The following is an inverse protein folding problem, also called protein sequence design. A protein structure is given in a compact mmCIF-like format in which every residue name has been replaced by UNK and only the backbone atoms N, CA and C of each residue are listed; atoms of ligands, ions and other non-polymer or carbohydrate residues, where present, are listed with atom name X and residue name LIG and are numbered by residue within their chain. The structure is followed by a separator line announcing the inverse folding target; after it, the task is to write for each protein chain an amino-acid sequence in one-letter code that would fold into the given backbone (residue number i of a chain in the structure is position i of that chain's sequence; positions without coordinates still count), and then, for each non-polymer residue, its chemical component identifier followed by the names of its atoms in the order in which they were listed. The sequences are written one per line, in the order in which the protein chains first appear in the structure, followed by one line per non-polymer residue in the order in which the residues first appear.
data_IF_244530968402
#
_entry.id   IF_244530968402
#
_cell.length_a   1.000
_cell.length_b   1.000
_cell.length_c   1.000
_cell.angle_alpha   90.00
_cell.angle_beta   90.00
_cell.angle_gamma   90.00
#
_symmetry.space_group_name_H-M   'P 1'
#
loop_
_entity.id
_entity.type
_entity.pdbx_description
1 polymer ?
#
# COMPACT_ATOMS: atom_id res chain seq x y z
N UNK A 1 -73.70 -30.10 -18.70
CA UNK A 1 -73.57 -29.04 -17.69
C UNK A 1 -73.09 -27.86 -18.38
N UNK A 2 -74.42 -27.32 -18.37
CA UNK A 2 -74.88 -26.09 -17.02
C UNK A 2 -74.00 -25.35 -16.51
N UNK A 3 -73.94 -24.18 -16.35
CA UNK A 3 -74.72 -23.19 -16.16
C UNK A 3 -74.43 -21.55 -16.24
N UNK A 4 -74.43 -20.43 -16.87
CA UNK A 4 -73.83 -19.37 -16.38
C UNK A 4 -74.86 -18.26 -16.09
N UNK A 5 -74.69 -16.83 -16.12
CA UNK A 5 -74.99 -16.10 -15.32
C UNK A 5 -74.44 -15.08 -14.49
N UNK A 6 -73.77 -13.91 -13.66
CA UNK A 6 -75.01 -12.53 -14.26
C UNK A 6 -74.05 -11.58 -14.72
N UNK A 7 -73.81 -10.78 -15.94
CA UNK A 7 -74.90 -9.75 -16.18
C UNK A 7 -75.34 -9.29 -15.29
N UNK A 8 -74.85 -7.67 -15.25
CA UNK A 8 -75.73 -6.44 -14.90
C UNK A 8 -74.70 -5.41 -15.55
N UNK A 9 -75.13 -4.40 -16.16
CA UNK A 9 -76.43 -3.41 -16.34
C UNK A 9 -76.23 -2.69 -17.69
N UNK A 10 -76.14 -2.23 -19.04
CA UNK A 10 -75.90 -1.81 -19.60
C UNK A 10 -77.36 -0.70 -19.83
N UNK A 11 -76.84 0.75 -18.10
CA UNK A 11 -78.09 2.01 -18.12
C UNK A 11 -77.88 3.01 -19.57
N UNK A 12 -78.54 2.81 -20.38
CA UNK A 12 -79.05 3.87 -21.42
C UNK A 12 -78.26 5.04 -21.55
N UNK A 13 -77.57 5.66 -22.56
CA UNK A 13 -77.26 6.93 -23.05
C UNK A 13 -78.72 7.75 -23.19
N UNK A 14 -77.87 8.71 -21.97
CA UNK A 14 -79.00 9.83 -22.25
C UNK A 14 -78.54 11.01 -23.46
N UNK A 15 -79.40 11.04 -24.11
CA UNK A 15 -78.51 12.16 -25.13
C UNK A 15 -78.75 13.96 -24.38
N UNK A 16 -77.33 14.47 -24.49
CA UNK A 16 -77.65 15.97 -23.65
C UNK A 16 -78.89 16.79 -24.92
N UNK A 17 -79.78 17.48 -23.72
CA UNK A 17 -80.20 18.41 -24.21
C UNK A 17 -79.51 19.69 -24.66
N UNK A 18 -79.85 19.95 -26.14
CA UNK A 18 -79.20 21.06 -26.53
C UNK A 18 -79.51 22.39 -26.59
N UNK A 19 -80.08 22.57 -25.53
CA UNK A 19 -80.18 23.96 -25.14
C UNK A 19 -80.42 24.17 -23.46
N UNK A 20 -79.12 24.25 -22.58
CA UNK A 20 -78.86 24.51 -21.74
C UNK A 20 -76.77 25.47 -21.85
N UNK A 21 -77.14 26.63 -21.54
CA UNK A 21 -76.39 27.71 -21.23
C UNK A 21 -76.18 27.47 -19.66
N UNK A 22 -75.04 27.35 -18.93
CA UNK A 22 -74.65 28.47 -18.03
C UNK A 22 -73.78 27.54 -16.95
N UNK A 23 -73.08 28.41 -16.90
CA UNK A 23 -72.21 28.48 -15.51
C UNK A 23 -70.86 27.40 -15.14
N UNK A 24 -69.91 27.59 -14.89
CA UNK A 24 -68.63 26.60 -14.94
C UNK A 24 -68.70 26.58 -13.59
N UNK A 25 -68.42 25.18 -13.05
CA UNK A 25 -68.17 24.36 -11.66
C UNK A 25 -66.18 25.10 -11.11
N UNK A 26 -66.49 26.04 -10.28
CA UNK A 26 -64.97 26.14 -9.30
C UNK A 26 -65.11 25.00 -8.27
N UNK A 27 -64.09 24.21 -8.55
CA UNK A 27 -63.46 23.25 -7.43
C UNK A 27 -62.36 23.82 -6.35
N UNK A 28 -62.69 24.49 -5.29
CA UNK A 28 -61.66 25.03 -4.75
C UNK A 28 -61.05 23.75 -3.61
N UNK A 29 -59.71 23.65 -3.71
CA UNK A 29 -59.24 22.94 -2.67
C UNK A 29 -58.45 23.66 -2.07
N UNK A 30 -58.60 23.78 -1.14
CA UNK A 30 -57.94 23.64 0.36
C UNK A 30 -56.52 23.56 0.53
N UNK A 31 -55.71 23.42 -0.01
CA UNK A 31 -53.98 23.33 0.78
C UNK A 31 -53.70 24.84 1.30
N UNK A 32 -52.97 24.74 2.14
CA UNK A 32 -52.03 25.57 2.86
C UNK A 32 -50.41 25.69 1.92
N UNK A 33 -50.04 26.43 1.48
CA UNK A 33 -48.93 26.56 0.94
C UNK A 33 -48.46 26.72 -0.57
N UNK A 34 -49.55 27.00 -1.19
CA UNK A 34 -49.29 26.32 -2.92
C UNK A 34 -49.88 27.83 -3.85
N UNK A 35 -49.52 28.70 -4.00
CA UNK A 35 -50.01 29.69 -4.93
C UNK A 35 -49.82 29.35 -6.26
N UNK A 36 -51.17 28.91 -6.99
CA UNK A 36 -51.02 28.86 -8.63
C UNK A 36 -51.19 29.99 -9.35
N UNK A 37 -50.45 31.29 -10.03
CA UNK A 37 -51.10 32.02 -11.14
C UNK A 37 -50.79 31.10 -12.07
N UNK A 38 -51.96 30.91 -12.92
CA UNK A 38 -51.82 30.21 -14.22
C UNK A 38 -51.88 31.27 -15.13
N UNK A 39 -51.00 31.75 -16.05
CA UNK A 39 -51.23 32.42 -17.05
C UNK A 39 -50.83 31.78 -18.02
N UNK A 40 -51.73 31.84 -19.34
CA UNK A 40 -51.84 30.71 -20.36
C UNK A 40 -51.13 30.89 -21.76
N UNK A 41 -50.24 32.07 -21.27
CA UNK A 41 -49.27 31.82 -22.33
C UNK A 41 -47.54 32.25 -21.82
N UNK A 42 -47.59 31.73 -21.49
CA UNK A 42 -45.77 31.63 -21.09
C UNK A 42 -45.67 30.37 -20.37
N UNK A 43 -44.30 30.03 -20.44
CA UNK A 43 -43.65 28.72 -19.91
C UNK A 43 -43.46 29.17 -18.46
N UNK A 44 -44.03 28.27 -17.70
CA UNK A 44 -43.84 27.80 -16.13
C UNK A 44 -41.98 28.10 -16.05
N UNK A 45 -41.61 29.62 -15.31
CA UNK A 45 -40.54 29.70 -14.84
C UNK A 45 -40.56 29.40 -13.23
N UNK A 46 -39.74 28.36 -13.18
CA UNK A 46 -39.84 27.77 -11.66
C UNK A 46 -38.93 28.58 -10.73
N UNK A 47 -39.13 29.46 -10.04
CA UNK A 47 -38.48 30.44 -9.42
C UNK A 47 -38.34 29.87 -7.97
N UNK A 48 -37.09 28.83 -7.90
CA UNK A 48 -37.23 27.73 -6.66
C UNK A 48 -36.05 29.31 -5.24
N UNK A 49 -37.21 29.13 -3.82
CA UNK A 49 -37.14 30.02 -3.08
C UNK A 49 -35.54 29.73 -2.87
N UNK A 50 -34.99 31.01 -2.82
CA UNK A 50 -33.15 30.81 -2.09
C UNK A 50 -33.19 30.31 -0.81
N UNK A 51 -34.02 30.31 0.20
CA UNK A 51 -34.35 30.24 1.62
C UNK A 51 -34.57 28.46 1.66
N UNK A 52 -34.71 27.44 0.62
CA UNK A 52 -34.99 26.41 0.94
C UNK A 52 -33.90 25.39 1.14
N UNK A 53 -34.43 24.58 2.32
CA UNK A 53 -33.46 23.54 2.86
C UNK A 53 -32.48 22.80 1.10
N UNK A 54 -33.33 22.86 0.63
CA UNK A 54 -32.39 22.01 -0.70
C UNK A 54 -31.31 22.91 -1.39
N UNK A 55 -31.35 24.69 -1.47
CA UNK A 55 -30.87 25.46 -1.82
C UNK A 55 -29.40 25.30 -1.01
N UNK A 56 -29.44 24.93 0.66
CA UNK A 56 -28.36 25.60 1.32
C UNK A 56 -27.93 23.95 1.16
N UNK A 57 -28.21 22.64 0.99
CA UNK A 57 -27.38 21.49 0.85
C UNK A 57 -26.47 21.55 -0.47
N UNK A 58 -27.47 22.06 -2.09
CA UNK A 58 -26.08 22.13 -3.19
C UNK A 58 -25.01 23.31 -2.44
N UNK A 59 -25.38 24.16 -1.56
CA UNK A 59 -24.20 25.41 -1.65
C UNK A 59 -22.98 24.76 -0.54
N UNK A 60 -23.74 23.88 0.30
CA UNK A 60 -22.29 22.92 0.77
C UNK A 60 -21.51 21.84 0.38
N UNK A 61 -22.32 21.28 -0.70
CA UNK A 61 -21.65 20.21 -0.99
C UNK A 61 -20.46 20.29 -1.93
N UNK A 62 -19.84 21.95 -2.60
CA UNK A 62 -18.65 22.07 -3.16
C UNK A 62 -17.42 22.46 -1.94
N UNK A 63 -18.06 22.76 -0.95
CA UNK A 63 -17.38 22.94 0.63
C UNK A 63 -16.91 21.70 1.23
N UNK A 64 -18.09 20.59 1.21
CA UNK A 64 -17.69 19.80 1.57
C UNK A 64 -16.53 18.64 0.98
N UNK A 65 -17.13 18.84 -0.06
CA UNK A 65 -16.30 18.07 -1.31
C UNK A 65 -14.71 18.70 -0.89
N UNK A 66 -14.71 20.02 -0.69
CA UNK A 66 -13.54 20.61 -0.86
C UNK A 66 -12.55 20.14 0.57
N UNK A 67 -13.72 20.20 1.51
CA UNK A 67 -13.12 19.58 2.95
C UNK A 67 -12.55 17.96 3.26
N UNK A 68 -13.26 17.18 2.26
CA UNK A 68 -12.26 16.07 2.13
C UNK A 68 -11.30 15.93 1.33
N UNK A 69 -11.03 16.52 0.24
CA UNK A 69 -10.01 16.62 -0.61
C UNK A 69 -8.72 17.28 0.09
N UNK A 70 -8.68 18.21 0.75
CA UNK A 70 -8.07 18.80 2.45
C UNK A 70 -7.33 17.48 2.90
N UNK A 71 -8.62 17.07 3.44
CA UNK A 71 -8.47 15.54 4.96
C UNK A 71 -7.35 14.52 3.97
N UNK A 72 -7.71 14.37 2.66
CA UNK A 72 -6.83 13.23 1.99
C UNK A 72 -5.22 13.97 1.71
N UNK A 73 -5.35 15.32 1.05
CA UNK A 73 -4.24 16.16 1.08
C UNK A 73 -2.82 16.06 2.48
N UNK A 74 -3.74 16.55 3.22
CA UNK A 74 -2.88 16.52 4.98
C UNK A 74 -2.69 15.06 5.47
N UNK A 75 -3.38 14.17 5.04
CA UNK A 75 -3.22 12.58 5.23
C UNK A 75 -1.65 12.04 4.64
N UNK A 76 -1.69 12.55 3.17
CA UNK A 76 -1.09 12.03 2.17
C UNK A 76 0.27 13.09 2.79
N UNK A 77 0.69 13.88 3.13
CA UNK A 77 1.55 14.29 3.31
C UNK A 77 1.89 14.50 5.10
N UNK A 78 0.92 13.78 6.03
CA UNK A 78 1.47 13.36 7.64
C UNK A 78 1.78 11.92 7.11
N UNK A 79 1.66 11.13 6.47
CA UNK A 79 1.95 9.39 6.18
C UNK A 79 3.29 9.49 5.37
N UNK A 80 3.46 10.48 4.69
CA UNK A 80 4.90 11.33 4.23
C UNK A 80 5.94 11.13 5.05
N UNK A 81 5.35 12.11 5.78
CA UNK A 81 6.74 12.14 6.95
C UNK A 81 7.15 11.38 8.19
N UNK A 82 6.12 10.74 8.75
CA UNK A 82 6.60 9.36 10.20
C UNK A 82 6.17 8.43 9.20
N UNK A 83 7.08 7.53 8.65
CA UNK A 83 7.30 6.16 8.85
C UNK A 83 7.49 5.56 9.75
N UNK A 84 7.14 4.40 10.39
CA UNK A 84 7.06 3.58 11.90
C UNK A 84 8.35 4.17 12.08
N UNK A 85 9.14 4.64 13.27
CA UNK A 85 10.31 4.91 13.73
C UNK A 85 10.68 3.32 14.38
N UNK A 86 10.91 2.06 13.49
CA UNK A 86 11.49 1.46 14.29
C UNK A 86 13.01 1.35 14.69
N UNK A 87 13.03 2.36 16.08
CA UNK A 87 14.42 2.94 17.11
C UNK A 87 14.19 1.20 17.59
N UNK A 88 15.03 0.28 16.86
CA UNK A 88 16.21 -0.61 17.61
C UNK A 88 17.42 0.16 18.54
N UNK A 89 16.83 -0.10 19.56
CA UNK A 89 17.75 0.91 21.10
C UNK A 89 18.98 -0.34 21.02
N UNK A 90 19.25 -0.35 19.45
CA UNK A 90 20.54 -1.15 18.96
C UNK A 90 21.72 0.04 19.30
N UNK A 91 22.60 0.08 19.60
CA UNK A 91 23.85 0.77 20.06
C UNK A 91 24.97 0.02 19.03
N UNK A 92 24.80 0.72 18.25
CA UNK A 92 26.22 -0.02 17.33
C UNK A 92 27.72 0.74 17.91
N UNK A 93 28.26 -0.24 17.70
CA UNK A 93 30.28 0.06 18.35
C UNK A 93 30.13 1.23 16.93
N UNK A 94 31.71 1.71 17.16
CA UNK A 94 32.05 3.01 16.39
C UNK A 94 32.51 2.11 15.36
N UNK A 95 32.76 0.89 15.06
CA UNK A 95 33.37 0.21 14.12
C UNK A 95 32.30 -0.12 12.93
N UNK A 96 31.53 -0.51 13.75
CA UNK A 96 29.92 -1.36 13.55
C UNK A 96 29.91 0.05 12.25
N UNK A 97 29.06 1.34 13.02
CA UNK A 97 29.22 2.41 12.29
C UNK A 97 29.96 3.10 11.35
N UNK A 98 31.27 2.90 11.06
CA UNK A 98 32.02 3.23 10.44
C UNK A 98 31.73 2.62 9.38
N UNK A 99 32.05 1.52 9.49
CA UNK A 99 31.60 0.13 8.06
C UNK A 99 30.72 0.43 7.42
N UNK A 100 29.40 0.80 8.32
CA UNK A 100 28.09 0.99 7.53
C UNK A 100 27.54 2.80 6.83
N UNK A 101 28.55 2.80 6.98
CA UNK A 101 29.04 4.68 6.80
C UNK A 101 29.34 4.87 5.46
N UNK A 102 30.73 4.04 5.59
CA UNK A 102 31.79 3.09 4.44
C UNK A 102 30.58 2.54 3.22
N UNK A 103 30.41 2.14 3.71
CA UNK A 103 29.16 0.80 2.48
C UNK A 103 28.18 2.18 2.00
N UNK A 104 27.94 3.09 2.74
CA UNK A 104 26.68 3.87 2.02
C UNK A 104 27.37 4.86 1.62
N UNK A 105 28.30 5.35 1.61
CA UNK A 105 28.84 6.11 0.97
C UNK A 105 29.17 5.79 -0.78
N UNK A 106 29.83 4.55 -0.41
CA UNK A 106 30.03 3.38 -1.97
C UNK A 106 28.56 3.42 -2.80
N UNK A 107 27.57 2.93 -1.82
CA UNK A 107 26.48 2.93 -2.93
C UNK A 107 25.94 4.40 -3.17
N UNK A 108 26.19 5.42 -2.84
CA UNK A 108 25.75 6.72 -2.73
C UNK A 108 26.33 6.81 -4.89
N UNK A 109 27.90 6.67 -4.59
CA UNK A 109 28.51 6.97 -5.54
C UNK A 109 27.85 5.65 -6.78
N UNK A 110 27.87 4.44 -6.41
CA UNK A 110 27.22 3.58 -7.37
C UNK A 110 25.91 3.82 -7.99
N UNK A 111 25.06 4.88 -6.95
CA UNK A 111 23.72 5.01 -7.70
C UNK A 111 24.04 6.05 -8.66
N UNK A 112 24.80 7.04 -8.65
CA UNK A 112 24.64 8.21 -9.88
C UNK A 112 24.57 7.87 -11.04
N UNK A 113 23.80 8.45 -11.95
CA UNK A 113 23.59 8.46 -13.11
C UNK A 113 22.61 6.51 -13.57
N UNK A 114 22.08 6.10 -12.12
CA UNK A 114 21.34 5.18 -12.37
C UNK A 114 20.29 5.06 -11.92
N UNK A 115 18.82 4.58 -12.66
CA UNK A 115 17.48 4.14 -11.90
C UNK A 115 17.27 3.20 -10.69
N UNK A 116 17.95 3.90 -9.71
CA UNK A 116 17.47 2.93 -8.39
C UNK A 116 17.02 4.17 -7.40
N UNK A 117 16.64 3.84 -6.47
CA UNK A 117 16.13 4.27 -5.30
C UNK A 117 17.74 5.19 -4.40
N UNK A 118 17.26 6.52 -4.51
CA UNK A 118 18.34 7.26 -4.04
C UNK A 118 18.09 7.73 -2.60
N UNK A 119 16.93 7.15 -1.85
CA UNK A 119 16.83 7.24 -0.54
C UNK A 119 17.18 6.56 0.32
N UNK A 120 17.31 5.69 0.00
CA UNK A 120 17.51 4.04 1.02
C UNK A 120 18.27 3.45 0.32
N UNK A 121 19.13 2.67 0.96
CA UNK A 121 19.30 1.49 1.00
C UNK A 121 19.46 0.02 1.85
N UNK A 122 19.79 -0.77 1.76
CA UNK A 122 20.12 -2.32 2.63
C UNK A 122 21.34 -2.60 2.47
N UNK A 123 21.81 -2.97 3.91
CA UNK A 123 23.20 -3.39 4.40
C UNK A 123 23.32 -4.38 4.88
N UNK A 124 23.95 -5.70 4.65
CA UNK A 124 23.96 -6.69 5.27
C UNK A 124 25.44 -7.32 5.45
N UNK A 125 25.89 -6.93 6.85
CA UNK A 125 27.25 -7.29 7.23
C UNK A 125 27.71 -8.62 7.74
N UNK A 126 28.32 -9.69 7.19
CA UNK A 126 28.42 -11.31 7.07
C UNK A 126 29.17 -11.16 8.09
N UNK A 127 30.32 -10.39 8.60
CA UNK A 127 31.51 -10.67 9.73
C UNK A 127 30.40 -10.42 10.51
N UNK A 128 29.33 -9.87 11.18
CA UNK A 128 28.50 -10.02 12.49
C UNK A 128 27.91 -11.52 12.86
N UNK A 129 28.17 -11.78 13.86
CA UNK A 129 27.35 -13.20 14.03
C UNK A 129 26.26 -13.03 13.78
N UNK A 130 25.52 -14.34 13.27
CA UNK A 130 23.92 -14.58 12.54
C UNK A 130 22.74 -14.24 14.11
N UNK A 131 23.24 -14.40 15.14
CA UNK A 131 22.48 -14.28 16.03
C UNK A 131 22.56 -12.39 16.29
N UNK A 132 23.14 -11.50 16.02
CA UNK A 132 23.29 -10.22 16.30
C UNK A 132 22.67 -9.29 14.88
N UNK A 133 22.31 -8.25 15.15
CA UNK A 133 21.46 -7.59 14.27
C UNK A 133 22.66 -6.97 13.51
N UNK A 134 22.23 -7.48 12.25
CA UNK A 134 23.67 -7.67 10.70
C UNK A 134 22.70 -6.71 9.77
N UNK A 135 21.45 -7.17 9.31
CA UNK A 135 20.53 -5.98 8.28
C UNK A 135 20.54 -4.46 9.08
N UNK A 136 20.86 -3.62 7.94
CA UNK A 136 20.88 -2.09 8.35
C UNK A 136 19.78 -1.79 7.18
N UNK A 137 18.61 -1.07 7.74
CA UNK A 137 17.89 -0.19 6.81
C UNK A 137 18.54 1.52 6.64
N UNK A 138 19.26 2.05 5.60
CA UNK A 138 19.99 3.48 5.67
C UNK A 138 19.25 4.10 5.14
N UNK A 139 19.33 5.13 5.47
CA UNK A 139 18.80 6.67 4.76
C UNK A 139 19.78 6.82 4.04
N UNK A 140 19.69 7.33 2.64
CA UNK A 140 21.29 8.09 2.02
C UNK A 140 21.03 9.68 2.46
N UNK A 141 19.82 10.18 2.41
CA UNK A 141 19.51 11.47 2.43
C UNK A 141 19.87 11.99 4.11
N UNK A 142 19.49 11.32 5.03
CA UNK A 142 19.60 11.39 6.17
C UNK A 142 21.42 11.19 7.38
N UNK A 143 21.62 10.25 6.13
CA UNK A 143 23.05 10.11 7.04
C UNK A 143 22.58 8.85 8.04
N UNK A 144 21.83 8.12 8.50
CA UNK A 144 21.09 7.51 9.46
C UNK A 144 20.97 6.35 9.24
N UNK A 145 20.81 5.27 10.18
CA UNK A 145 20.26 3.97 10.54
C UNK A 145 18.96 4.37 10.90
N UNK A 146 17.79 3.56 9.59
CA UNK A 146 16.62 4.18 10.18
C UNK A 146 16.12 2.48 11.12
N UNK A 147 16.48 1.29 10.74
CA UNK A 147 16.13 -0.05 11.92
C UNK A 147 17.41 -0.61 11.33
N UNK A 148 17.65 -1.76 12.22
CA UNK A 148 18.17 -3.21 11.95
C UNK A 148 17.43 -4.55 12.79
N UNK A 149 17.90 -5.68 11.99
CA UNK A 149 17.51 -6.74 12.10
C UNK A 149 18.37 -7.64 12.25
N UNK A 150 17.87 -9.05 12.95
CA UNK A 150 18.94 -10.68 12.33
C UNK A 150 18.35 -10.85 10.91
N UNK A 151 19.59 -11.68 10.63
CA UNK A 151 19.72 -12.03 8.93
C UNK A 151 20.12 -13.53 9.13
N UNK A 152 19.48 -14.63 8.65
CA UNK A 152 19.89 -16.09 8.12
C UNK A 152 20.74 -15.87 6.71
N UNK A 153 21.85 -17.01 6.93
CA UNK A 153 22.71 -17.07 5.54
C UNK A 153 22.81 -18.70 5.13
N UNK A 154 23.29 -18.60 4.04
CA UNK A 154 23.24 -19.92 3.32
C UNK A 154 23.62 -20.96 4.16
N UNK A 155 23.50 -22.35 4.13
CA UNK A 155 24.14 -23.21 4.90
C UNK A 155 25.28 -24.14 4.05
N UNK A 156 24.97 -23.74 2.76
CA UNK A 156 26.57 -23.99 1.29
C UNK A 156 26.49 -25.55 1.56
N UNK A 157 25.42 -26.37 1.62
CA UNK A 157 25.83 -28.14 1.79
C UNK A 157 26.43 -28.53 2.80
N UNK A 158 26.42 -27.72 3.90
CA UNK A 158 27.16 -28.29 5.26
C UNK A 158 26.79 -28.63 6.12
N UNK A 159 24.97 -28.61 6.37
CA UNK A 159 24.22 -28.56 7.03
C UNK A 159 24.30 -27.23 7.73
N UNK A 160 23.62 -27.22 9.37
CA UNK A 160 24.08 -26.05 10.20
C UNK A 160 25.25 -25.36 10.33
N UNK A 161 25.54 -24.00 9.82
CA UNK A 161 27.03 -23.48 10.04
C UNK A 161 26.51 -22.27 11.36
N UNK A 162 27.52 -22.30 12.31
CA UNK A 162 27.82 -20.96 13.31
C UNK A 162 27.98 -19.58 11.92
N UNK A 163 29.58 -20.05 11.08
CA UNK A 163 30.07 -19.21 10.19
C UNK A 163 29.82 -19.29 8.56
N UNK A 164 29.61 -18.07 8.24
CA UNK A 164 29.22 -18.08 6.94
C UNK A 164 30.23 -18.34 5.66
N UNK A 165 29.64 -19.08 4.94
CA UNK A 165 30.54 -19.46 3.41
C UNK A 165 29.56 -18.87 2.99
N UNK A 166 30.11 -18.45 0.99
CA UNK A 166 29.63 -17.55 0.21
C UNK A 166 30.13 -18.30 -1.37
N UNK A 167 29.04 -18.39 -2.13
CA UNK A 167 29.46 -19.29 -3.60
C UNK A 167 28.15 -18.38 -4.45
N UNK A 168 28.41 -17.97 -5.47
CA UNK A 168 27.81 -17.80 -6.40
C UNK A 168 27.43 -18.89 -7.27
N UNK A 169 27.52 -20.37 -7.29
CA UNK A 169 27.68 -21.15 -8.08
C UNK A 169 26.02 -21.91 -7.70
N UNK A 170 25.57 -22.20 -8.80
CA UNK A 170 24.31 -23.38 -8.72
C UNK A 170 24.02 -24.15 -7.89
N UNK A 171 23.40 -24.24 -7.05
CA UNK A 171 22.93 -25.35 -5.98
C UNK A 171 24.39 -25.38 -4.71
N UNK A 172 24.80 -24.36 -4.78
CA UNK A 172 25.43 -24.39 -3.68
C UNK A 172 24.60 -23.69 -2.36
N UNK A 173 23.86 -23.71 -2.37
CA UNK A 173 22.55 -23.20 -1.01
C UNK A 173 23.84 -22.34 -0.26
N UNK A 174 24.78 -21.29 -0.76
CA UNK A 174 25.43 -20.09 -0.16
C UNK A 174 24.95 -19.18 -0.13
N UNK A 175 25.15 -18.01 0.76
CA UNK A 175 25.00 -16.42 0.20
C UNK A 175 25.57 -16.18 -0.57
N UNK A 176 25.55 -15.24 -1.71
CA UNK A 176 26.67 -14.77 -2.61
C UNK A 176 26.80 -13.22 -1.88
N UNK A 177 27.82 -12.94 -2.25
CA UNK A 177 27.97 -11.20 -1.88
C UNK A 177 28.18 -10.80 -3.00
N UNK A 178 27.87 -8.99 -2.62
CA UNK A 178 27.90 -8.35 -3.57
C UNK A 178 26.48 -7.33 -3.38
N UNK A 179 26.07 -6.42 -4.18
CA UNK A 179 25.14 -5.90 -4.59
C UNK A 179 24.45 -6.55 -5.44
N UNK A 180 22.53 -6.14 -4.55
CA UNK A 180 21.86 -6.92 -5.48
C UNK A 180 20.60 -5.74 -5.47
N UNK A 181 19.84 -5.93 -6.71
CA UNK A 181 18.97 -4.88 -6.96
C UNK A 181 17.42 -5.76 -5.84
N UNK A 182 16.70 -5.14 -5.24
CA UNK A 182 15.18 -5.91 -4.61
C UNK A 182 14.32 -5.64 -5.76
N UNK A 183 13.94 -6.40 -5.73
CA UNK A 183 12.38 -7.03 -7.09
C UNK A 183 11.30 -6.14 -6.48
N UNK A 184 10.10 -6.70 -6.66
CA UNK A 184 8.87 -6.03 -6.66
C UNK A 184 8.51 -7.86 -5.79
N UNK A 185 7.52 -6.92 -5.05
CA UNK A 185 6.55 -7.92 -4.02
C UNK A 185 6.07 -9.45 -4.78
N UNK A 186 6.27 -10.23 -4.22
CA UNK A 186 5.61 -11.01 -4.43
C UNK A 186 4.87 -12.00 -3.46
N UNK A 187 4.22 -13.13 -3.11
CA UNK A 187 3.44 -14.45 -2.68
C UNK A 187 4.68 -15.72 -3.01
N UNK A 188 5.22 -16.38 -2.01
CA UNK A 188 6.18 -17.45 -1.90
C UNK A 188 6.07 -18.25 -1.36
N UNK A 189 6.17 -19.34 -1.15
CA UNK A 189 6.28 -20.41 -0.26
C UNK A 189 5.93 -20.03 1.04
N UNK A 190 6.59 -19.19 1.29
CA UNK A 190 6.83 -19.21 3.02
C UNK A 190 6.62 -17.64 3.19
N UNK A 191 5.62 -16.91 2.21
CA UNK A 191 4.75 -15.85 2.70
C UNK A 191 5.58 -14.66 1.29
N UNK A 192 5.54 -13.72 2.24
CA UNK A 192 5.88 -12.36 1.31
C UNK A 192 7.41 -12.56 0.48
N UNK A 193 7.41 -12.29 -0.39
CA UNK A 193 9.30 -12.37 -0.62
C UNK A 193 9.65 -11.14 -1.73
N UNK A 194 10.73 -11.16 -2.17
CA UNK A 194 11.00 -10.10 -3.04
C UNK A 194 12.39 -10.55 -3.61
N UNK A 195 12.29 -10.63 -4.74
CA UNK A 195 12.96 -11.80 -5.66
C UNK A 195 14.78 -10.33 -6.13
N UNK A 196 15.66 -11.26 -5.73
CA UNK A 196 17.31 -10.67 -5.87
C UNK A 196 17.80 -11.10 -7.30
N UNK A 197 18.24 -9.64 -7.59
CA UNK A 197 18.99 -9.60 -9.19
C UNK A 197 20.44 -9.11 -8.36
N UNK A 198 21.56 -9.62 -8.96
CA UNK A 198 22.78 -10.19 -8.55
C UNK A 198 23.52 -8.94 -9.90
N UNK A 199 23.84 -7.56 -8.84
CA UNK A 199 24.40 -6.58 -10.09
C UNK A 199 26.39 -6.33 -10.11
N UNK A 200 26.31 -7.66 -8.89
CA UNK A 200 28.03 -7.94 -9.22
C UNK A 200 28.75 -9.02 -9.60
N UNK A 201 29.76 -9.79 -10.54
CA UNK A 201 30.44 -10.68 -10.58
C UNK A 201 30.46 -12.05 -9.27
N UNK A 202 30.68 -11.20 -8.67
CA UNK A 202 30.35 -12.42 -7.36
C UNK A 202 28.83 -12.96 -7.02
N UNK A 203 27.66 -12.77 -7.35
CA UNK A 203 26.34 -12.56 -7.58
C UNK A 203 25.52 -12.37 -8.62
N UNK A 204 25.91 -12.62 -10.05
CA UNK A 204 25.43 -12.75 -11.07
C UNK A 204 24.33 -14.08 -11.33
N UNK A 205 24.50 -14.85 -10.91
CA UNK A 205 23.53 -16.27 -10.61
C UNK A 205 22.26 -15.97 -9.58
N UNK A 206 22.48 -15.07 -8.82
CA UNK A 206 21.30 -14.70 -8.42
C UNK A 206 19.76 -14.62 -8.31
N UNK A 207 19.36 -14.39 -9.33
CA UNK A 207 18.22 -14.60 -9.55
C UNK A 207 17.61 -15.76 -10.14
N UNK A 208 18.71 -16.87 -11.19
CA UNK A 208 18.41 -17.72 -11.74
C UNK A 208 18.78 -18.86 -10.26
N UNK A 209 19.30 -18.29 -9.42
CA UNK A 209 19.04 -19.01 -7.97
C UNK A 209 17.84 -18.91 -7.68
N UNK A 210 17.13 -18.33 -7.92
CA UNK A 210 16.04 -17.85 -7.10
C UNK A 210 16.04 -17.24 -5.65
N UNK A 211 17.19 -16.80 -5.54
CA UNK A 211 17.82 -15.89 -4.36
C UNK A 211 16.50 -14.80 -4.04
N UNK A 212 15.82 -14.81 -3.20
CA UNK A 212 14.70 -13.88 -2.29
C UNK A 212 15.06 -13.55 -1.16
N UNK A 213 14.60 -12.02 -1.11
CA UNK A 213 14.60 -11.93 0.61
C UNK A 213 12.90 -11.92 0.70
N UNK A 214 12.91 -12.88 1.85
CA UNK A 214 11.61 -12.80 2.62
C UNK A 214 11.89 -13.13 4.04
N UNK A 215 10.91 -13.75 4.61
CA UNK A 215 10.23 -13.88 6.03
C UNK A 215 10.68 -15.25 6.55
N UNK A 216 11.15 -15.76 7.83
CA UNK A 216 11.29 -16.97 8.00
C UNK A 216 11.12 -17.28 9.14
N UNK A 217 10.01 -17.89 9.97
CA UNK A 217 9.99 -17.85 11.27
C UNK A 217 10.90 -18.92 12.57
N UNK A 218 12.04 -19.03 11.86
CA UNK A 218 13.34 -19.61 12.79
C UNK A 218 13.67 -18.06 12.91
N UNK A 219 13.69 -17.09 12.43
CA UNK A 219 14.66 -16.15 12.77
C UNK A 219 14.18 -15.49 14.02
N UNK A 220 14.48 -15.01 14.90
CA UNK A 220 13.66 -14.29 16.39
C UNK A 220 13.83 -12.60 16.42
N UNK A 221 13.33 -12.17 16.60
CA UNK A 221 13.23 -10.79 16.49
C UNK A 221 14.27 -9.87 17.71
N UNK A 222 14.35 -10.59 18.49
CA UNK A 222 15.63 -10.08 19.19
C UNK A 222 17.07 -11.18 18.82
N UNK A 223 17.96 -10.26 19.61
CA UNK A 223 19.27 -11.18 19.53
C UNK A 223 19.33 -12.39 20.19
N UNK A 224 20.04 -12.85 20.08
CA UNK A 224 20.35 -14.26 20.34
C UNK A 224 21.70 -14.82 20.99
N UNK A 225 22.60 -13.66 20.73
CA UNK A 225 23.80 -13.95 20.88
C UNK A 225 24.15 -14.18 22.31
N UNK A 226 25.39 -15.15 22.01
CA UNK A 226 26.48 -16.18 21.48
C UNK A 226 25.55 -17.03 20.53
N UNK A 227 24.42 -17.48 20.73
CA UNK A 227 23.50 -18.53 20.38
C UNK A 227 23.18 -17.80 18.67
N UNK A 228 23.72 -18.94 17.56
CA UNK A 228 23.55 -18.57 16.21
C UNK A 228 22.05 -19.00 16.25
N UNK A 229 21.57 -18.11 14.76
CA UNK A 229 19.83 -18.73 14.40
C UNK A 229 20.28 -19.17 13.45
N UNK A 230 19.11 -19.80 13.27
CA UNK A 230 19.25 -21.04 11.65
C UNK A 230 19.59 -20.29 10.58
N UNK A 231 19.65 -21.51 9.55
CA UNK A 231 20.35 -21.11 8.18
C UNK A 231 19.64 -21.38 7.34
N UNK A 232 19.62 -20.99 5.95
CA UNK A 232 18.63 -21.08 4.62
C UNK A 232 19.21 -21.67 3.45
N UNK A 233 19.04 -21.63 2.61
CA UNK A 233 19.55 -22.46 1.08
C UNK A 233 20.20 -21.27 0.62
N UNK A 234 20.72 -19.82 0.72
CA UNK A 234 21.48 -19.06 0.52
C UNK A 234 20.07 -17.84 0.39
N UNK A 235 19.10 -17.84 0.31
CA UNK A 235 18.17 -16.27 0.99
C UNK A 235 18.93 -15.44 1.89
N UNK A 236 18.38 -14.22 2.11
CA UNK A 236 18.62 -13.37 3.12
C UNK A 236 17.47 -13.63 4.03
N UNK A 237 17.28 -14.42 5.22
CA UNK A 237 15.88 -14.39 5.53
C UNK A 237 16.11 -14.26 7.21
N UNK A 238 14.73 -13.10 7.36
CA UNK A 238 14.75 -12.00 8.40
C UNK A 238 13.14 -12.70 9.20
N UNK A 239 13.10 -11.76 10.35
CA UNK A 239 12.20 -12.21 11.22
C UNK A 239 10.73 -11.54 10.48
N UNK A 240 9.48 -12.30 10.76
CA UNK A 240 8.38 -11.89 9.81
C UNK A 240 7.96 -9.83 10.16
N UNK A 241 8.72 -9.71 11.83
CA UNK A 241 7.96 -8.37 11.87
C UNK A 241 9.01 -7.58 11.32
N UNK A 242 10.31 -7.96 11.14
CA UNK A 242 11.21 -7.18 10.59
C UNK A 242 11.33 -6.63 9.23
N UNK A 243 10.38 -8.24 8.37
CA UNK A 243 10.03 -7.90 6.48
C UNK A 243 8.87 -7.17 6.64
N UNK A 244 8.31 -7.20 7.55
CA UNK A 244 6.72 -5.90 7.71
C UNK A 244 7.30 -4.62 7.84
N UNK A 245 8.34 -4.09 8.33
CA UNK A 245 8.70 -3.00 8.01
C UNK A 245 9.93 -2.15 7.00
N UNK A 246 10.24 -3.78 6.41
CA UNK A 246 10.85 -3.60 5.49
C UNK A 246 9.66 -3.19 3.97
N UNK A 247 8.38 -4.00 4.00
CA UNK A 247 7.72 -3.67 2.98
C UNK A 247 7.28 -2.31 2.42
N UNK A 248 6.45 -1.71 3.87
CA UNK A 248 6.34 -0.28 3.14
C UNK A 248 7.57 0.64 1.99
N UNK A 249 8.89 0.28 2.90
CA UNK A 249 9.84 1.02 2.49
C UNK A 249 10.19 0.60 1.01
N UNK A 250 10.15 -0.84 0.90
CA UNK A 250 10.37 -1.24 -0.51
C UNK A 250 9.13 -0.83 -1.87
N UNK A 251 7.95 -0.78 -1.32
CA UNK A 251 6.72 -1.27 -2.22
C UNK A 251 6.66 0.37 -2.32
N UNK A 252 6.91 1.65 -1.98
CA UNK A 252 6.52 2.86 -2.11
C UNK A 252 8.14 3.71 -2.07
N UNK A 253 8.80 2.67 -2.93
CA UNK A 253 10.64 3.45 -3.15
C UNK A 253 9.99 3.93 -4.23
N UNK A 254 9.11 3.59 -5.29
CA UNK A 254 9.16 4.21 -7.07
C UNK A 254 10.43 3.52 -7.99
N UNK A 255 11.20 3.05 -7.03
CA UNK A 255 12.67 2.53 -7.99
C UNK A 255 12.98 1.34 -7.13
N UNK A 256 13.75 0.49 -7.25
CA UNK A 256 14.25 -0.77 -7.09
C UNK A 256 15.58 0.09 -5.79
N UNK A 257 15.27 -0.67 -4.36
CA UNK A 257 16.54 -0.56 -3.58
C UNK A 257 17.62 -1.51 -3.87
N UNK A 258 18.97 -0.92 -3.68
CA UNK A 258 20.20 -1.54 -3.68
C UNK A 258 20.09 -2.27 -2.29
N UNK A 259 20.00 -3.44 -2.21
CA UNK A 259 20.59 -4.43 -1.29
C UNK A 259 22.28 -5.29 -1.45
N UNK A 260 22.71 -4.86 -0.52
CA UNK A 260 24.37 -4.68 -0.32
C UNK A 260 24.82 -6.28 0.72
N UNK A 261 25.24 -7.41 0.38
CA UNK A 261 25.46 -8.41 1.24
C UNK A 261 27.22 -8.41 1.31
N UNK A 262 27.79 -7.82 2.24
CA UNK A 262 29.45 -8.14 2.56
C UNK A 262 29.69 -8.35 3.87
#
# INVERSE_FOLDING_TARGET
MLNPKHRFEYEHLIEPDPDSTSSGFFIFFNRPGVDFFMDWRSKPIMVISQNSPIMKLLLALPLMVLLIVLIYFVDAEFWSHKGPRYQSRYRLTTNEKAKIVEHAVIIRNFLHGKDFNNNYCFLIDMSIPSGKKRFFVYDLRKDTVLGSGLVAHGHCNHGFSFKPAFSNRPGSCCTALGKYSVGFHYQGTFGSAYKLSGLDSSNRNAFERNIVLHSYGCVPESETYPIPICNSSGCPMVSQVFLKHLQPIIDHAGKPIILWIY
#
